data_IF_936035021538
#
_entry.id   IF_936035021538
#
_cell.length_a   1.000
_cell.length_b   1.000
_cell.length_c   1.000
_cell.angle_alpha   90.00
_cell.angle_beta   90.00
_cell.angle_gamma   90.00
#
_symmetry.space_group_name_H-M   'P 1'
#
loop_
_entity.id
_entity.type
_entity.pdbx_description
1 polymer ?
#
# COMPACT_ATOMS: atom_id res chain seq x y z
N UNK A 1 20.35 9.11 7.88
CA UNK A 1 18.94 9.54 7.79
C UNK A 1 18.84 8.33 9.22
N UNK A 2 18.04 8.93 10.14
CA UNK A 2 17.83 8.29 11.39
C UNK A 2 16.40 7.58 11.13
N UNK A 3 16.63 6.65 11.89
CA UNK A 3 14.18 5.75 11.94
C UNK A 3 14.26 6.88 13.08
N UNK A 4 13.10 7.26 12.16
CA UNK A 4 11.53 7.98 12.95
C UNK A 4 10.26 7.21 13.21
N UNK A 5 9.68 7.39 13.72
CA UNK A 5 8.80 6.75 14.42
C UNK A 5 7.43 7.40 13.30
N UNK A 6 6.43 6.71 12.21
CA UNK A 6 5.23 6.47 11.75
C UNK A 6 4.15 6.70 12.42
N UNK A 7 3.54 7.31 12.39
CA UNK A 7 2.04 7.26 13.01
C UNK A 7 0.63 7.67 12.12
N UNK A 8 -0.28 6.73 11.49
CA UNK A 8 -1.29 7.19 11.25
C UNK A 8 -2.77 7.51 11.94
N UNK A 9 -2.84 8.67 11.33
CA UNK A 9 -4.15 9.40 12.30
C UNK A 9 -4.97 9.18 10.93
N UNK A 10 -6.47 10.12 11.84
CA UNK A 10 -7.88 9.11 10.83
C UNK A 10 -7.69 10.46 9.21
N UNK A 11 -6.97 11.50 9.46
CA UNK A 11 -6.71 12.97 8.33
C UNK A 11 -5.36 12.97 7.56
N UNK A 12 -4.41 12.37 8.15
CA UNK A 12 -3.15 12.51 8.30
C UNK A 12 -2.21 11.44 8.70
N UNK A 13 -0.85 12.07 8.11
CA UNK A 13 -0.04 10.56 9.09
C UNK A 13 1.57 11.76 8.97
N UNK A 14 2.41 11.32 9.95
CA UNK A 14 3.23 12.14 10.33
C UNK A 14 4.45 11.36 11.15
N UNK A 15 5.07 12.16 10.97
CA UNK A 15 6.85 11.29 11.50
C UNK A 15 7.80 11.83 12.75
N UNK A 16 7.46 10.99 14.06
CA UNK A 16 8.29 11.57 14.93
C UNK A 16 9.67 10.99 14.96
N UNK A 17 10.51 12.32 15.28
CA UNK A 17 11.51 12.49 16.31
C UNK A 17 11.95 11.02 18.01
N UNK A 18 12.20 9.39 17.84
CA UNK A 18 11.98 8.88 19.05
C UNK A 18 12.09 9.29 19.96
N UNK A 19 13.46 10.15 20.47
CA UNK A 19 14.12 10.52 21.33
C UNK A 19 12.82 11.85 21.69
N UNK A 20 12.77 13.07 20.98
CA UNK A 20 11.94 14.03 21.69
C UNK A 20 10.77 14.08 21.44
N UNK A 21 10.16 12.98 21.09
CA UNK A 21 8.99 12.72 20.28
C UNK A 21 8.03 14.25 19.48
N UNK A 22 9.04 14.88 19.59
CA UNK A 22 8.57 16.23 18.18
C UNK A 22 8.43 15.79 17.13
N UNK A 23 6.96 16.21 16.27
CA UNK A 23 6.78 15.93 15.21
C UNK A 23 7.69 16.55 13.56
N UNK A 24 8.07 15.94 13.07
CA UNK A 24 9.29 16.19 12.34
C UNK A 24 8.67 16.32 10.77
N UNK A 25 7.62 15.79 10.48
CA UNK A 25 7.12 16.16 9.21
C UNK A 25 5.70 15.96 9.57
N UNK A 26 4.78 16.13 8.84
CA UNK A 26 3.11 15.64 8.46
C UNK A 26 2.72 15.82 7.43
N UNK A 27 1.38 14.83 6.65
CA UNK A 27 1.24 14.86 5.51
C UNK A 27 -0.07 14.62 5.26
N UNK A 28 -1.09 14.57 4.37
CA UNK A 28 -2.37 14.61 4.47
C UNK A 28 -2.40 13.79 3.10
N UNK A 29 -3.39 12.89 3.64
CA UNK A 29 -3.70 11.51 2.43
C UNK A 29 -4.21 11.89 1.07
N UNK A 30 -4.72 12.95 1.05
CA UNK A 30 -5.74 13.56 -0.10
C UNK A 30 -3.97 13.83 -0.91
N UNK A 31 -2.88 14.15 -0.36
CA UNK A 31 -1.53 14.39 -1.38
C UNK A 31 -0.92 13.22 -1.73
N UNK A 32 -1.30 12.16 -1.23
CA UNK A 32 -0.54 10.70 -1.35
C UNK A 32 -1.29 10.61 -2.67
N UNK A 33 -0.69 9.92 -4.10
CA UNK A 33 -0.71 9.81 -5.37
C UNK A 33 -0.24 8.30 -5.32
N UNK A 34 0.58 8.06 -6.12
CA UNK A 34 1.36 6.92 -6.46
C UNK A 34 2.22 6.40 -5.53
N UNK A 35 2.69 5.34 -5.73
CA UNK A 35 3.76 4.56 -4.84
C UNK A 35 4.58 3.58 -5.64
N UNK A 36 5.22 3.44 -5.14
CA UNK A 36 6.63 2.56 -6.02
C UNK A 36 7.13 1.93 -5.25
N UNK A 37 7.24 0.49 -4.84
CA UNK A 37 8.28 -0.76 -3.90
C UNK A 37 9.80 -0.57 -4.85
N UNK A 38 11.03 -0.29 -4.17
CA UNK A 38 12.06 -0.08 -4.52
C UNK A 38 12.41 -1.83 -4.45
N UNK A 39 13.02 -2.45 -5.77
CA UNK A 39 13.07 -3.60 -5.75
C UNK A 39 14.68 -4.01 -5.26
N UNK A 40 15.29 -2.97 -5.44
CA UNK A 40 16.96 -2.76 -4.98
C UNK A 40 17.10 -2.49 -3.43
N UNK A 41 16.17 -2.05 -3.17
CA UNK A 41 16.62 -1.94 -1.32
C UNK A 41 15.10 -2.58 -0.99
N UNK A 42 15.17 -3.40 -0.28
CA UNK A 42 14.03 -4.77 0.40
C UNK A 42 13.89 -3.28 1.77
N UNK A 43 11.75 -3.96 1.76
CA UNK A 43 12.09 -2.78 2.80
C UNK A 43 11.30 -1.49 2.28
N UNK A 44 11.58 -0.67 1.52
CA UNK A 44 11.62 0.47 0.94
C UNK A 44 10.36 0.63 -0.04
N UNK A 45 9.73 1.84 0.45
CA UNK A 45 9.01 2.70 -0.77
C UNK A 45 9.08 3.89 -0.95
N UNK A 46 8.81 4.32 -2.20
CA UNK A 46 8.52 5.85 -2.34
C UNK A 46 7.02 6.28 -2.79
N UNK A 47 6.85 7.06 -2.12
CA UNK A 47 5.66 7.77 -2.14
C UNK A 47 5.68 9.20 -3.18
N UNK A 48 4.89 9.31 -4.07
CA UNK A 48 4.61 10.98 -4.60
C UNK A 48 3.65 11.04 -3.20
N UNK A 49 4.16 12.76 -3.15
CA UNK A 49 3.21 13.09 -1.99
C UNK A 49 3.46 14.49 -2.96
N UNK A 50 1.84 15.27 -3.57
CA UNK A 50 1.80 16.06 -4.00
C UNK A 50 3.18 16.19 -5.31
N UNK A 51 3.52 17.27 -5.13
CA UNK A 51 4.90 17.72 -6.24
C UNK A 51 6.30 16.94 -5.56
N UNK A 52 6.35 16.25 -4.18
CA UNK A 52 7.47 15.98 -3.64
C UNK A 52 7.35 14.32 -3.84
N UNK A 53 8.26 14.00 -3.33
CA UNK A 53 8.75 12.46 -3.21
C UNK A 53 9.04 11.85 -2.00
N UNK A 54 8.58 10.75 -1.35
CA UNK A 54 8.66 10.80 -0.08
C UNK A 54 9.39 8.93 -0.01
N UNK A 55 10.19 9.26 0.16
CA UNK A 55 10.67 7.68 0.51
C UNK A 55 10.90 7.05 2.02
N UNK A 56 10.20 6.26 2.08
CA UNK A 56 9.81 5.54 3.47
C UNK A 56 11.09 3.59 3.50
N UNK A 57 11.44 3.94 4.35
CA UNK A 57 12.49 2.55 4.62
C UNK A 57 11.91 2.25 5.77
N UNK A 58 10.99 1.10 5.78
CA UNK A 58 10.58 0.38 7.08
C UNK A 58 12.07 -0.52 7.63
N UNK A 59 12.11 -0.74 9.02
CA UNK A 59 12.71 -1.09 9.94
C UNK A 59 12.68 -2.47 10.39
N UNK A 60 11.46 -2.24 11.04
CA UNK A 60 10.61 -3.27 12.19
C UNK A 60 9.55 -3.57 11.77
N UNK A 61 8.66 -3.34 10.68
CA UNK A 61 7.61 -3.82 9.93
C UNK A 61 7.92 -4.03 8.06
N UNK A 62 7.10 -4.50 7.65
CA UNK A 62 7.03 -4.88 6.45
C UNK A 62 6.74 -3.78 5.63
N UNK A 63 7.08 -3.59 4.17
CA UNK A 63 6.79 -2.88 3.74
C UNK A 63 5.43 -2.59 3.03
N UNK A 64 5.04 -3.34 2.85
CA UNK A 64 3.49 -3.77 2.37
C UNK A 64 2.35 -3.75 3.48
N UNK A 65 2.72 -3.97 5.44
CA UNK A 65 2.00 -3.59 6.08
C UNK A 65 1.81 -2.51 6.41
N UNK A 66 2.98 -1.39 6.24
CA UNK A 66 3.16 0.12 6.45
C UNK A 66 2.09 0.40 5.32
N UNK A 67 2.56 -0.08 3.81
CA UNK A 67 1.67 0.74 2.35
C UNK A 67 0.00 0.20 2.90
N UNK A 68 -0.38 -1.24 3.15
CA UNK A 68 -1.83 -1.10 3.26
C UNK A 68 -2.34 -0.09 4.31
N UNK A 69 -1.45 0.12 5.81
CA UNK A 69 -2.17 1.23 6.49
C UNK A 69 -2.70 2.45 6.03
N UNK A 70 -1.26 2.90 5.12
CA UNK A 70 -1.53 3.90 4.60
C UNK A 70 -2.82 4.54 3.56
N UNK A 71 -3.15 3.28 2.69
CA UNK A 71 -3.83 3.43 1.62
C UNK A 71 -5.09 2.86 2.64
N UNK A 72 -5.73 2.38 3.81
CA UNK A 72 -6.58 2.11 4.01
C UNK A 72 -7.14 3.78 5.15
N UNK A 73 -6.27 4.27 5.35
CA UNK A 73 -6.62 5.86 5.48
C UNK A 73 -6.82 6.30 5.04
N UNK A 74 -6.05 6.27 3.39
CA UNK A 74 -6.35 7.48 2.31
C UNK A 74 -8.31 7.18 1.95
N UNK A 75 -8.52 5.76 1.88
CA UNK A 75 -9.76 5.65 1.52
C UNK A 75 -10.64 6.06 2.37
N UNK A 76 -10.47 5.84 3.73
CA UNK A 76 -11.22 6.37 5.15
C UNK A 76 -11.41 7.40 4.53
N UNK A 77 -10.30 8.27 4.44
CA UNK A 77 -10.54 10.05 4.06
C UNK A 77 -11.25 10.54 2.85
N UNK A 78 -11.89 9.31 1.89
CA UNK A 78 -12.28 9.90 0.34
C UNK A 78 -13.21 9.28 0.43
N UNK A 79 -14.38 9.76 0.84
CA UNK A 79 -16.03 8.70 1.22
C UNK A 79 -16.32 9.24 -0.61
N UNK A 80 -16.59 7.88 -0.80
CA UNK A 80 -17.63 7.97 -2.20
C UNK A 80 -16.66 8.35 -3.86
N UNK A 81 -14.88 7.70 -3.73
CA UNK A 81 -14.17 7.37 -4.54
C UNK A 81 -15.01 5.67 -5.05
N UNK A 82 -15.30 5.38 -5.87
CA UNK A 82 -15.41 4.14 -6.78
C UNK A 82 -13.68 4.14 -6.68
N UNK A 83 -13.64 2.80 -6.20
CA UNK A 83 -12.10 1.90 -6.81
C UNK A 83 -11.94 1.61 -8.27
N UNK A 84 -11.62 2.29 -8.85
CA UNK A 84 -11.84 2.19 -10.25
C UNK A 84 -11.44 0.56 -10.94
N UNK A 85 -12.15 -0.58 -10.76
CA UNK A 85 -11.75 -1.74 -10.69
C UNK A 85 -10.78 -2.05 -12.38
N UNK A 86 -10.64 -0.94 -12.94
CA UNK A 86 -10.36 -0.87 -14.46
C UNK A 86 -8.76 -0.91 -13.65
N UNK A 87 -8.41 -0.62 -13.08
CA UNK A 87 -6.97 0.30 -12.92
C UNK A 87 -6.15 -0.92 -12.47
N UNK A 88 -7.10 -2.31 -11.89
CA UNK A 88 -6.14 -3.21 -11.32
C UNK A 88 -5.46 -4.28 -12.12
N UNK A 89 -4.16 -4.94 -11.97
CA UNK A 89 -4.02 -5.78 -12.95
C UNK A 89 -4.83 -7.15 -12.88
N UNK A 90 -4.88 -7.78 -14.02
CA UNK A 90 -5.36 -9.25 -13.90
C UNK A 90 -4.44 -10.24 -15.00
N UNK A 91 -4.03 -10.83 -13.61
CA UNK A 91 -3.20 -11.86 -13.69
C UNK A 91 -4.30 -13.14 -14.32
N UNK A 92 -4.07 -13.08 -16.10
CA UNK A 92 -4.75 -14.45 -17.01
C UNK A 92 -4.42 -15.40 -16.50
N UNK A 93 -2.89 -15.62 -16.24
CA UNK A 93 -2.81 -17.62 -16.12
C UNK A 93 -2.56 -17.74 -15.10
N UNK A 94 -2.92 -18.02 -13.86
CA UNK A 94 -3.01 -17.87 -12.51
C UNK A 94 -3.79 -19.77 -12.49
N UNK A 95 -2.92 -20.31 -11.27
CA UNK A 95 -3.69 -21.82 -11.19
C UNK A 95 -3.68 -21.56 -9.32
N UNK A 96 -4.69 -22.57 -9.21
CA UNK A 96 -5.12 -22.80 -7.71
C UNK A 96 -4.96 -24.44 -7.16
N UNK A 97 -4.02 -24.62 -6.58
CA UNK A 97 -4.36 -26.29 -6.57
C UNK A 97 -5.36 -26.47 -4.67
N UNK A 98 -6.31 -27.64 -5.34
CA UNK A 98 -7.14 -27.71 -4.56
C UNK A 98 -6.78 -28.85 -3.26
N UNK A 99 -7.37 -29.24 -2.16
CA UNK A 99 -6.88 -30.02 -1.25
C UNK A 99 -7.14 -31.55 -1.99
N UNK A 100 -7.64 -31.69 -3.24
CA UNK A 100 -7.71 -33.19 -3.87
C UNK A 100 -6.36 -32.73 -4.91
N UNK A 101 -5.54 -32.16 -4.75
CA UNK A 101 -4.51 -31.77 -5.36
C UNK A 101 -4.85 -31.65 -7.48
N UNK A 102 -5.87 -30.74 -7.78
CA UNK A 102 -6.70 -30.62 -8.61
C UNK A 102 -5.76 -29.29 -9.01
N UNK A 103 -5.38 -29.04 -10.11
CA UNK A 103 -5.18 -27.72 -10.56
C UNK A 103 -6.27 -26.93 -11.10
N UNK A 104 -7.19 -25.68 -10.90
CA UNK A 104 -7.97 -25.22 -11.57
C UNK A 104 -7.72 -23.84 -12.13
N UNK A 105 -7.62 -23.52 -13.19
CA UNK A 105 -7.08 -22.60 -14.24
C UNK A 105 -8.33 -21.33 -13.79
N UNK A 106 -7.12 -20.33 -13.02
CA UNK A 106 -8.32 -19.20 -12.85
C UNK A 106 -7.17 -17.81 -13.08
N UNK A 107 -8.09 -16.66 -13.23
CA UNK A 107 -7.97 -15.08 -13.24
C UNK A 107 -7.87 -14.40 -11.57
N UNK A 108 -6.32 -13.97 -11.45
CA UNK A 108 -6.45 -12.78 -10.24
C UNK A 108 -6.49 -11.44 -10.86
N UNK A 109 -7.52 -11.01 -10.35
CA UNK A 109 -7.45 -9.43 -9.94
C UNK A 109 -7.32 -8.98 -8.74
N UNK A 110 -6.14 -7.85 -8.67
CA UNK A 110 -5.92 -7.25 -7.50
C UNK A 110 -6.82 -6.33 -7.14
N UNK A 111 -7.78 -6.23 -5.75
CA UNK A 111 -8.39 -5.59 -4.94
C UNK A 111 -7.64 -4.65 -4.38
N UNK A 112 -8.11 -3.79 -3.95
CA UNK A 112 -7.50 -2.65 -2.65
C UNK A 112 -6.98 -3.22 -1.59
N UNK A 113 -7.34 -4.87 -1.54
CA UNK A 113 -7.56 -5.42 -0.14
C UNK A 113 -7.41 -6.98 0.03
N UNK A 114 -7.26 -7.72 -1.45
CA UNK A 114 -6.79 -8.78 -1.77
C UNK A 114 -6.65 -9.51 -2.98
N UNK A 115 -6.37 -10.30 -3.44
CA UNK A 115 -6.05 -10.69 -4.38
C UNK A 115 -8.07 -11.32 -4.77
N UNK A 116 -8.49 -11.12 -5.98
CA UNK A 116 -10.19 -11.91 -6.15
C UNK A 116 -9.93 -12.76 -7.36
N UNK A 117 -10.23 -14.09 -7.30
CA UNK A 117 -10.44 -14.52 -8.25
C UNK A 117 -11.60 -14.36 -9.23
N UNK A 118 -11.08 -13.97 -10.14
CA UNK A 118 -12.30 -13.61 -11.44
C UNK A 118 -12.60 -15.35 -12.47
N UNK A 119 -13.66 -15.49 -13.07
CA UNK A 119 -13.81 -16.57 -13.71
C UNK A 119 -13.59 -15.44 -15.27
N UNK A 120 -12.35 -16.90 -15.85
CA UNK A 120 -12.85 -16.49 -17.39
C UNK A 120 -14.03 -15.94 -18.32
N UNK A 121 -14.43 -15.39 -18.41
CA UNK A 121 -15.58 -15.18 -19.89
C UNK A 121 -14.95 -16.23 -21.17
#
# INVERSE_FOLDING_TARGET
GYTRLLSLYKDRFCTFDPESHDITNTFKYQDMGEWLAIPKEPNTILLQMGKDKLKLKCHNVDRSEVLTGLLECKLATTPGQPVDQSAFPIFRSCSRYTRHATQVVMSLQIAPHAMREVHPA
#
